data_IF_331404645802
#
_entry.id   IF_331404645802
#
_cell.length_a   1.000
_cell.length_b   1.000
_cell.length_c   1.000
_cell.angle_alpha   90.00
_cell.angle_beta   90.00
_cell.angle_gamma   90.00
#
_symmetry.space_group_name_H-M   'P 1'
#
loop_
_entity.id
_entity.type
_entity.pdbx_description
1 polymer ?
#
# COMPACT_ATOMS: atom_id res chain seq x y z
N UNK A 1 -14.53 -14.67 3.77
CA UNK A 1 -13.68 -13.05 3.99
C UNK A 1 -13.67 -12.59 2.57
N UNK A 2 -13.89 -11.11 2.97
CA UNK A 2 -13.81 -10.30 2.20
C UNK A 2 -12.54 -9.44 1.65
N UNK A 3 -12.10 -9.63 0.23
CA UNK A 3 -11.11 -9.09 -0.06
C UNK A 3 -10.86 -7.86 -0.75
N UNK A 4 -10.17 -6.68 0.30
CA UNK A 4 -9.70 -5.21 -0.16
C UNK A 4 -8.11 -5.28 -0.20
N UNK A 5 -8.34 -4.48 -1.81
CA UNK A 5 -7.32 -3.95 -2.91
C UNK A 5 -7.53 -2.99 -2.48
N UNK A 6 -5.94 -2.65 -1.87
CA UNK A 6 -5.51 -1.09 -2.37
C UNK A 6 -4.13 -0.53 -2.82
N UNK A 7 -4.44 0.24 -4.02
CA UNK A 7 -3.12 0.88 -4.68
C UNK A 7 -2.76 2.25 -4.10
N UNK A 8 -1.85 2.32 -3.69
CA UNK A 8 -1.11 3.63 -3.01
C UNK A 8 0.01 4.25 -3.84
N UNK A 9 -0.11 5.34 -3.71
CA UNK A 9 1.33 6.29 -3.79
C UNK A 9 1.90 6.68 -2.68
N UNK A 10 2.89 6.63 -1.78
CA UNK A 10 3.63 6.76 -0.60
C UNK A 10 3.67 8.40 -0.25
N UNK A 11 3.32 9.07 -1.44
CA UNK A 11 3.97 10.25 -1.03
C UNK A 11 2.09 11.37 -1.29
N UNK A 12 0.93 10.38 -1.56
CA UNK A 12 0.19 11.16 -1.34
C UNK A 12 -0.68 11.52 -0.51
N UNK A 13 -1.04 12.35 0.35
CA UNK A 13 -2.29 12.99 1.61
C UNK A 13 -3.28 12.41 1.67
N UNK A 14 -4.13 11.70 0.58
CA UNK A 14 -5.36 11.50 0.46
C UNK A 14 -4.66 9.62 1.03
N UNK A 15 -3.22 9.09 0.66
CA UNK A 15 -2.90 7.68 1.20
C UNK A 15 -2.82 7.38 2.22
N UNK A 16 -2.53 8.68 2.79
CA UNK A 16 -2.37 8.73 4.22
C UNK A 16 -3.84 8.44 4.92
N UNK A 17 -4.60 9.14 4.76
CA UNK A 17 -5.94 8.76 5.12
C UNK A 17 -6.61 7.56 5.46
N UNK A 18 -6.01 6.95 4.03
CA UNK A 18 -6.61 5.48 3.94
C UNK A 18 -6.02 4.60 4.72
N UNK A 19 -4.59 4.66 4.66
CA UNK A 19 -3.93 3.65 5.62
C UNK A 19 -4.57 3.98 6.98
N UNK A 20 -5.03 5.15 7.51
CA UNK A 20 -5.26 5.08 9.04
C UNK A 20 -6.80 4.73 9.16
N UNK A 21 -7.23 4.81 8.02
CA UNK A 21 -9.01 3.96 7.69
C UNK A 21 -8.71 2.38 7.72
N UNK A 22 -7.53 2.04 6.96
CA UNK A 22 -7.33 0.84 6.76
C UNK A 22 -6.97 -0.08 8.25
N UNK A 23 -5.74 0.40 9.04
CA UNK A 23 -5.53 0.31 10.61
C UNK A 23 -6.45 -0.38 11.37
N UNK A 24 -7.28 1.04 11.49
CA UNK A 24 -8.79 0.71 12.10
C UNK A 24 -9.30 -0.17 11.72
N UNK A 25 -9.82 -0.61 10.79
CA UNK A 25 -10.55 -1.74 9.90
C UNK A 25 -9.81 -2.77 10.19
N UNK A 26 -8.54 -3.22 9.88
CA UNK A 26 -8.22 -4.29 10.25
C UNK A 26 -8.13 -4.52 11.93
N UNK A 27 -7.89 -3.80 12.69
CA UNK A 27 -8.06 -4.03 14.20
C UNK A 27 -9.62 -4.50 14.66
N UNK A 28 -10.46 -3.89 13.72
CA UNK A 28 -11.73 -4.43 14.11
C UNK A 28 -12.39 -5.35 13.56
N UNK A 29 -12.00 -5.90 12.46
CA UNK A 29 -12.41 -6.73 11.38
C UNK A 29 -11.38 -7.87 11.31
N UNK A 30 -10.37 -8.15 11.62
CA UNK A 30 -9.00 -8.82 11.25
C UNK A 30 -9.62 -10.38 10.94
N UNK A 31 -10.83 -10.77 11.21
CA UNK A 31 -11.10 -12.30 10.84
C UNK A 31 -12.00 -12.19 10.29
N UNK A 32 -12.35 -11.29 9.32
CA UNK A 32 -13.60 -10.99 8.52
C UNK A 32 -12.74 -10.51 6.89
N UNK A 33 -11.70 -9.85 6.76
CA UNK A 33 -11.44 -9.37 6.08
C UNK A 33 -9.99 -9.70 5.48
N UNK A 34 -9.53 -9.66 4.26
CA UNK A 34 -8.02 -9.75 3.49
C UNK A 34 -7.62 -8.68 2.76
N UNK A 35 -6.69 -7.58 3.73
CA UNK A 35 -6.33 -6.76 2.64
C UNK A 35 -5.16 -6.80 1.85
N UNK A 36 -5.00 -6.63 0.57
CA UNK A 36 -3.94 -6.70 -0.25
C UNK A 36 -3.52 -5.67 -0.63
N UNK A 37 -2.12 -4.89 -0.32
CA UNK A 37 -1.82 -3.67 -0.96
C UNK A 37 -0.73 -3.86 -2.10
N UNK A 38 -1.21 -2.70 -3.03
CA UNK A 38 -0.21 -3.16 -4.21
C UNK A 38 0.39 -1.64 -4.13
N UNK A 39 1.71 -1.23 -4.21
CA UNK A 39 2.40 -0.37 -4.63
C UNK A 39 3.24 -0.09 -5.44
N UNK A 40 2.27 1.54 -6.13
CA UNK A 40 2.87 2.02 -7.24
C UNK A 40 3.64 3.48 -7.44
N UNK A 41 3.80 3.40 -8.32
CA UNK A 41 4.33 5.12 -8.94
C UNK A 41 4.24 5.62 -9.81
N UNK A 42 3.42 6.56 -10.75
CA UNK A 42 3.12 6.90 -11.59
C UNK A 42 4.36 8.16 -12.15
N UNK A 43 5.15 8.44 -10.99
CA UNK A 43 6.51 9.03 -11.44
C UNK A 43 8.16 8.81 -11.03
N UNK A 44 8.93 8.75 -11.87
CA UNK A 44 10.53 8.29 -12.06
C UNK A 44 10.89 8.31 -10.30
N UNK A 45 10.41 9.62 -10.24
CA UNK A 45 11.09 10.72 -8.69
C UNK A 45 10.56 9.54 -7.65
N UNK A 46 9.58 9.08 -7.34
CA UNK A 46 9.16 8.25 -6.76
C UNK A 46 9.33 6.84 -6.46
N UNK A 47 10.02 5.83 -7.57
CA UNK A 47 10.34 4.98 -7.64
C UNK A 47 10.96 4.17 -6.45
N UNK A 48 12.53 4.75 -6.16
CA UNK A 48 12.95 4.75 -5.05
C UNK A 48 11.64 3.92 -3.57
N UNK A 49 10.77 5.01 -3.36
CA UNK A 49 10.08 4.88 -2.36
C UNK A 49 9.21 3.54 -2.41
N UNK A 50 8.98 3.38 -3.41
CA UNK A 50 8.18 1.60 -4.08
C UNK A 50 9.03 0.65 -3.71
N UNK A 51 10.49 0.93 -4.45
CA UNK A 51 11.25 0.03 -4.24
C UNK A 51 11.48 -0.63 -3.11
N UNK A 52 12.14 0.79 -1.71
CA UNK A 52 12.14 0.37 -0.73
C UNK A 52 10.60 -0.04 0.13
N UNK A 53 9.68 0.32 -0.30
CA UNK A 53 8.28 -0.01 0.58
C UNK A 53 8.15 -1.31 0.16
N UNK A 54 8.18 -2.34 -1.23
CA UNK A 54 8.52 -3.45 -1.68
C UNK A 54 9.51 -4.45 -0.63
N UNK A 55 10.94 -3.98 -0.83
CA UNK A 55 11.54 -4.67 -0.20
C UNK A 55 11.53 -4.72 1.04
N UNK A 56 10.68 -4.22 2.21
CA UNK A 56 10.49 -3.79 3.52
C UNK A 56 9.14 -5.17 3.70
N UNK A 57 8.28 -4.91 2.19
CA UNK A 57 6.91 -6.18 2.64
C UNK A 57 7.77 -7.83 2.58
N UNK A 58 8.89 -7.78 2.02
CA UNK A 58 9.30 -8.85 1.39
C UNK A 58 10.45 -9.68 2.87
N UNK A 59 10.74 -8.67 3.25
CA UNK A 59 11.84 -8.90 4.67
C UNK A 59 11.03 -9.06 6.10
N UNK A 60 9.88 -8.70 6.03
CA UNK A 60 8.57 -8.68 6.58
C UNK A 60 7.40 -9.26 7.05
N UNK A 61 7.36 -9.93 8.48
CA UNK A 61 5.98 -10.53 8.30
C UNK A 61 5.14 -9.25 8.26
N UNK A 62 3.80 -10.06 8.18
CA UNK A 62 2.78 -8.79 8.30
C UNK A 62 2.71 -7.54 9.34
N UNK A 63 2.59 -7.69 10.75
CA UNK A 63 1.99 -7.07 11.83
C UNK A 63 3.57 -5.92 11.53
N UNK A 64 5.07 -6.36 11.56
CA UNK A 64 5.99 -5.32 11.25
C UNK A 64 6.04 -4.81 9.61
N UNK A 65 5.93 -5.07 8.89
CA UNK A 65 5.49 -4.06 7.66
C UNK A 65 4.48 -3.12 8.09
N UNK A 66 3.22 -3.70 8.57
CA UNK A 66 2.51 -2.63 8.82
C UNK A 66 2.64 -1.50 9.76
N UNK A 67 3.43 -1.84 11.01
CA UNK A 67 3.93 -0.89 11.90
C UNK A 67 5.26 -0.25 10.47
N UNK A 68 5.70 -0.27 9.94
CA UNK A 68 6.76 0.46 9.06
C UNK A 68 5.89 1.23 8.28
N UNK A 69 4.96 0.72 8.01
CA UNK A 69 3.80 1.85 6.57
C UNK A 69 3.64 2.49 7.35
N UNK A 70 3.09 2.44 8.80
CA UNK A 70 2.24 3.34 9.50
C UNK A 70 3.45 4.78 10.21
N UNK A 71 4.77 4.36 10.47
CA UNK A 71 5.64 5.28 10.61
C UNK A 71 5.82 5.77 9.14
N UNK A 72 6.21 5.46 8.18
CA UNK A 72 6.28 5.89 6.69
C UNK A 72 5.34 6.71 6.37
N UNK A 73 3.95 6.65 6.38
CA UNK A 73 3.15 7.74 6.35
C UNK A 73 2.71 8.60 7.71
N UNK A 74 3.03 8.70 8.34
CA UNK A 74 3.39 9.64 9.60
C UNK A 74 4.34 10.55 9.37
N UNK A 75 5.84 10.14 9.40
CA UNK A 75 7.21 10.91 9.27
C UNK A 75 8.07 10.54 8.28
N UNK A 76 8.28 9.09 7.58
CA UNK A 76 9.40 8.66 6.51
C UNK A 76 9.13 8.90 5.32
N UNK A 77 8.30 9.45 5.08
CA UNK A 77 7.73 10.09 3.47
C UNK A 77 8.32 11.40 3.55
N UNK A 78 8.50 12.52 4.27
CA UNK A 78 9.71 13.56 4.73
C UNK A 78 10.87 13.21 4.84
N UNK A 79 11.28 12.14 5.59
CA UNK A 79 12.90 11.70 6.01
C UNK A 79 12.90 10.86 4.82
N UNK A 80 12.39 10.61 4.01
CA UNK A 80 12.94 9.64 3.28
C UNK A 80 14.69 8.72 2.77
N UNK A 81 15.37 9.79 3.12
CA UNK A 81 16.69 9.31 2.51
C UNK A 81 17.27 8.74 4.29
N UNK A 82 17.12 9.23 4.98
CA UNK A 82 16.73 8.38 6.49
C UNK A 82 16.46 6.91 6.68
N UNK A 83 14.94 7.08 6.36
CA UNK A 83 14.67 5.64 6.00
C UNK A 83 15.44 4.44 4.90
N UNK A 84 16.36 5.10 3.61
CA UNK A 84 16.73 4.35 2.74
C UNK A 84 17.50 3.87 3.77
N UNK A 85 19.24 4.92 4.20
CA UNK A 85 20.29 4.59 5.00
C UNK A 85 19.68 3.39 6.34
N UNK A 86 18.68 3.41 6.89
CA UNK A 86 18.36 2.67 7.82
C UNK A 86 17.74 1.40 7.41
N UNK A 87 17.06 0.99 6.39
CA UNK A 87 16.32 -0.11 5.82
C UNK A 87 18.03 -1.01 4.93
N UNK A 88 18.64 -0.02 4.82
CA UNK A 88 19.57 -0.41 3.52
C UNK A 88 19.05 -0.93 2.52
N UNK A 89 18.23 -0.43 1.89
CA UNK A 89 17.68 -0.28 0.16
C UNK A 89 19.21 -0.96 -0.38
N UNK A 90 18.73 -2.11 -1.05
CA UNK A 90 19.77 -2.46 -2.23
C UNK A 90 18.87 -2.63 -3.85
N UNK A 91 18.51 -1.45 -4.48
CA UNK A 91 17.80 -0.91 -6.12
C UNK A 91 18.43 -2.21 -6.90
N UNK A 92 19.37 -3.02 -6.84
CA UNK A 92 19.96 -4.33 -7.34
C UNK A 92 19.38 -5.03 -6.81
N UNK A 93 18.47 -5.88 -5.55
CA UNK A 93 17.91 -7.02 -5.75
C UNK A 93 16.76 -7.48 -6.49
N UNK A 94 17.11 -8.65 -6.88
CA UNK A 94 16.24 -9.36 -8.11
C UNK A 94 15.08 -9.91 -7.54
N UNK A 95 14.58 -10.05 -6.39
CA UNK A 95 13.13 -10.08 -6.02
C UNK A 95 12.49 -9.10 -5.72
N UNK A 96 13.15 -8.27 -5.33
CA UNK A 96 12.60 -7.08 -5.01
C UNK A 96 11.92 -6.21 -6.53
N UNK A 97 12.76 -6.28 -7.40
CA UNK A 97 12.82 -5.25 -8.36
C UNK A 97 11.76 -6.65 -9.19
N UNK A 98 11.41 -7.77 -9.58
CA UNK A 98 10.72 -8.39 -9.77
C UNK A 98 9.33 -7.99 -9.30
N UNK A 99 9.01 -8.13 -8.04
CA UNK A 99 7.86 -7.74 -7.41
C UNK A 99 7.35 -6.71 -7.98
N UNK A 100 8.12 -5.51 -7.92
CA UNK A 100 8.00 -4.22 -8.15
C UNK A 100 7.15 -3.92 -9.50
N UNK A 101 8.29 -4.94 -10.29
CA UNK A 101 7.65 -4.51 -12.18
C UNK A 101 5.76 -5.26 -11.61
N UNK A 102 5.85 -6.76 -11.19
CA UNK A 102 4.79 -6.87 -11.67
C UNK A 102 3.32 -6.10 -11.02
N UNK A 103 3.84 -5.98 -9.90
CA UNK A 103 3.19 -4.59 -9.50
C UNK A 103 2.47 -3.41 -10.06
N UNK A 104 3.49 -2.89 -10.99
CA UNK A 104 3.23 -1.96 -12.00
C UNK A 104 2.71 -2.61 -13.19
N UNK A 105 3.26 -3.62 -13.34
CA UNK A 105 2.45 -4.51 -14.64
C UNK A 105 1.17 -4.83 -14.47
N UNK A 106 0.77 -4.91 -13.13
CA UNK A 106 -0.54 -5.30 -12.76
C UNK A 106 -1.70 -4.15 -12.72
N UNK A 107 -0.94 -2.93 -12.05
CA UNK A 107 -1.77 -1.37 -11.91
C UNK A 107 -2.13 -1.09 -13.65
N UNK A 108 -0.72 -1.18 -14.67
CA UNK A 108 -1.29 -0.76 -16.05
C UNK A 108 -2.03 -1.49 -16.60
N UNK A 109 -2.46 -3.12 -16.62
CA UNK A 109 -3.49 -3.82 -17.04
C UNK A 109 -4.59 -3.73 -16.77
N UNK A 110 -5.15 -3.14 -15.78
CA UNK A 110 -6.32 -2.72 -14.77
C UNK A 110 -6.43 -1.31 -15.28
N UNK A 111 -5.53 -0.51 -15.70
CA UNK A 111 -5.98 0.73 -16.46
C UNK A 111 -5.95 1.78 -15.38
N UNK A 112 -5.42 1.44 -14.25
CA UNK A 112 -5.41 2.31 -13.37
C UNK A 112 -4.58 3.34 -12.99
N UNK A 113 -5.39 4.74 -12.67
CA UNK A 113 -4.10 5.83 -13.17
C UNK A 113 -4.03 6.97 -12.41
N UNK A 114 -4.75 6.40 -11.33
CA UNK A 114 -4.76 7.54 -9.91
C UNK A 114 -4.61 6.78 -8.83
N UNK A 115 -3.86 7.48 -7.45
CA UNK A 115 -3.95 6.73 -5.95
C UNK A 115 -4.13 7.50 -5.18
N UNK A 116 -5.18 7.15 -4.24
CA UNK A 116 -5.27 6.14 -3.85
C UNK A 116 -6.23 5.24 -4.65
N UNK A 117 -5.95 4.40 -5.00
CA UNK A 117 -7.82 3.68 -5.70
C UNK A 117 -7.68 2.38 -4.82
N UNK A 118 -9.20 1.79 -4.67
CA UNK A 118 -9.86 1.06 -3.02
C UNK A 118 -10.49 0.03 -4.43
N UNK A 119 -10.29 -1.63 -4.63
CA UNK A 119 -11.08 -2.13 -4.91
C UNK A 119 -11.71 -3.10 -3.91
N UNK A 120 -13.10 -3.43 -3.80
CA UNK A 120 -13.18 -4.88 -2.90
C UNK A 120 -14.16 -5.48 -3.67
N UNK A 121 -13.67 -7.08 -3.16
CA UNK A 121 -13.92 -8.07 -4.04
C UNK A 121 -13.60 -7.58 -5.77
N UNK A 122 -12.84 -6.86 -5.80
CA UNK A 122 -12.26 -7.06 -7.72
C UNK A 122 -13.50 -5.69 -8.34
N UNK A 123 -14.24 -5.22 -7.58
CA UNK A 123 -14.65 -4.08 -8.61
C UNK A 123 -14.20 -2.90 -7.81
N UNK A 124 -14.14 -1.73 -8.01
CA UNK A 124 -13.83 -0.36 -7.69
C UNK A 124 -14.47 0.24 -6.62
N UNK A 125 -14.35 0.87 -5.56
CA UNK A 125 -15.01 1.28 -4.79
C UNK A 125 -15.63 2.73 -5.38
N UNK A 126 -17.07 2.81 -5.46
CA UNK A 126 -17.39 3.91 -5.67
C UNK A 126 -17.17 5.29 -5.14
N UNK A 127 -17.02 6.27 -5.44
CA UNK A 127 -16.76 7.72 -5.12
C UNK A 127 -17.27 8.23 -3.96
N UNK A 128 -18.42 7.73 -3.67
CA UNK A 128 -19.19 8.04 -2.64
C UNK A 128 -19.39 7.08 -0.84
N UNK A 129 -18.76 6.70 -1.29
CA UNK A 129 -18.30 5.60 0.08
C UNK A 129 -16.65 5.76 -0.07
N UNK A 130 -16.48 5.28 1.74
CA UNK A 130 -15.37 5.56 2.22
C UNK A 130 -14.89 4.11 2.48
N UNK A 131 -13.86 3.85 2.39
CA UNK A 131 -13.21 2.44 3.10
C UNK A 131 -13.71 2.26 4.25
N UNK A 132 -14.23 3.25 5.36
CA UNK A 132 -14.64 2.46 6.73
C UNK A 132 -16.70 2.12 6.34
N UNK A 133 -16.80 2.64 5.11
CA UNK A 133 -18.47 2.21 4.75
C UNK A 133 -18.20 0.75 4.70
N UNK A 134 -17.56 0.07 4.37
CA UNK A 134 -16.91 -1.73 4.52
C UNK A 134 -17.22 -2.15 5.90
N UNK A 135 -17.35 -1.74 6.70
CA UNK A 135 -18.33 -2.40 7.86
C UNK A 135 -19.80 -2.79 7.97
N UNK A 136 -20.48 -1.74 6.80
CA UNK A 136 -21.96 -2.38 6.25
C UNK A 136 -21.67 -3.92 5.54
N UNK A 137 -20.95 -4.19 4.98
CA UNK A 137 -20.84 -4.91 4.13
C UNK A 137 -20.26 -6.74 4.69
N UNK A 138 -19.67 -6.39 6.37
CA UNK A 138 -18.97 -7.10 7.18
C UNK A 138 -20.00 -7.95 8.34
N UNK A 139 -20.54 -8.82 7.99
CA UNK A 139 -21.95 -9.11 8.75
C UNK A 139 -22.03 -10.92 8.70
#
# INVERSE_FOLDING_TARGET
>A
RQRQMCIRDRHCAPCVKLHLQIEKLLKEYKEEICIQIILTSFSKELEPSAMLLTSMYLLNNESDYLRFLSDWYAKGRHKKEDCYKRCRLNPNDKDMLANFQAQNEWVRRNTISSTPTVLTNGYLLPEEYELKDMSYLIN
#
